data_IF_770493834131
#
_entry.id   IF_770493834131
#
_cell.length_a   1.000
_cell.length_b   1.000
_cell.length_c   1.000
_cell.angle_alpha   90.00
_cell.angle_beta   90.00
_cell.angle_gamma   90.00
#
_symmetry.space_group_name_H-M   'P 1'
#
loop_
_entity.id
_entity.type
_entity.pdbx_description
1 polymer ?
#
# COMPACT_ATOMS: atom_id res chain seq x y z
N UNK A 1 -14.09 8.94 6.65
CA UNK A 1 -12.34 8.01 6.34
C UNK A 1 -12.94 6.97 7.34
N UNK A 2 -12.50 5.43 6.54
CA UNK A 2 -13.07 4.35 7.32
C UNK A 2 -11.36 3.60 7.29
N UNK A 3 -11.84 2.80 8.49
CA UNK A 3 -10.49 1.60 8.67
C UNK A 3 -10.66 0.96 9.32
N UNK A 4 -10.05 -0.86 8.21
CA UNK A 4 -10.01 -1.92 9.21
C UNK A 4 -8.82 -2.25 9.54
N UNK A 5 -8.44 -2.71 11.09
CA UNK A 5 -7.15 -3.16 11.18
C UNK A 5 -7.35 -4.30 11.95
N UNK A 6 -6.87 -5.38 11.51
CA UNK A 6 -6.78 -6.92 12.60
C UNK A 6 -5.39 -6.66 13.14
N UNK A 7 -5.51 -8.11 13.67
CA UNK A 7 -4.48 -8.31 14.42
C UNK A 7 -4.82 -9.81 14.50
N UNK A 8 -3.22 -10.93 14.38
CA UNK A 8 -3.35 -12.44 15.09
C UNK A 8 -2.46 -12.64 16.20
N UNK A 9 -3.04 -13.35 16.76
CA UNK A 9 -1.65 -13.48 17.88
C UNK A 9 -0.91 -14.75 17.51
N UNK A 10 0.36 -14.36 17.63
CA UNK A 10 1.26 -15.37 17.36
C UNK A 10 2.01 -15.70 18.74
N UNK A 11 1.91 -16.56 19.22
CA UNK A 11 2.16 -16.83 20.96
C UNK A 11 1.95 -16.12 21.74
N UNK A 12 3.01 -14.98 22.44
CA UNK A 12 2.45 -14.21 23.35
C UNK A 12 2.36 -12.53 22.68
N UNK A 13 2.47 -12.74 21.57
CA UNK A 13 2.49 -11.36 21.16
C UNK A 13 0.63 -11.11 20.13
N UNK A 14 0.91 -10.31 20.14
CA UNK A 14 -0.03 -9.57 19.39
C UNK A 14 0.31 -8.66 18.15
N UNK A 15 0.34 -9.34 16.69
CA UNK A 15 0.96 -9.28 15.80
C UNK A 15 -0.15 -8.48 14.47
N UNK A 16 0.70 -7.15 14.02
CA UNK A 16 -0.39 -7.02 12.57
C UNK A 16 -0.91 -7.89 11.86
N UNK A 17 -2.32 -7.63 10.89
CA UNK A 17 -2.25 -8.89 9.97
C UNK A 17 -2.52 -8.46 8.81
N UNK A 18 -3.72 -7.72 9.12
CA UNK A 18 -4.44 -7.13 7.89
C UNK A 18 -4.86 -5.27 8.09
N UNK A 19 -4.63 -4.64 7.17
CA UNK A 19 -4.57 -3.36 7.06
C UNK A 19 -6.12 -2.86 5.42
N UNK A 20 -6.86 -2.43 5.79
CA UNK A 20 -7.83 -1.65 4.57
C UNK A 20 -8.22 -0.45 5.09
N UNK A 21 -8.16 0.75 4.21
CA UNK A 21 -8.12 1.95 4.45
C UNK A 21 -9.06 2.22 3.37
N UNK A 22 -10.23 3.18 3.52
CA UNK A 22 -10.98 3.92 2.49
C UNK A 22 -10.79 5.43 2.88
N UNK A 23 -10.47 6.32 1.79
CA UNK A 23 -10.55 7.72 1.96
C UNK A 23 -11.38 8.13 0.83
N UNK A 24 -12.36 9.18 0.62
CA UNK A 24 -12.42 10.15 0.40
C UNK A 24 -12.49 11.47 0.25
N UNK A 25 -12.30 12.20 -0.52
CA UNK A 25 -12.09 13.27 -1.06
C UNK A 25 -13.15 13.84 -2.07
N UNK A 26 -12.64 15.47 -1.86
CA UNK A 26 -12.99 16.61 -2.92
C UNK A 26 -12.20 17.22 -3.43
N UNK A 27 -11.92 17.38 -4.91
CA UNK A 27 -10.99 18.25 -5.37
C UNK A 27 -11.54 19.02 -5.99
N UNK A 28 -10.98 19.96 -6.04
CA UNK A 28 -11.43 21.48 -6.91
C UNK A 28 -10.67 21.98 -7.78
N UNK A 29 -10.96 21.42 -8.84
CA UNK A 29 -10.23 22.12 -10.48
C UNK A 29 -10.05 22.84 -10.55
N UNK A 30 -8.82 23.51 -11.21
CA UNK A 30 -9.03 24.73 -11.94
C UNK A 30 -10.10 25.31 -13.07
N UNK A 31 -10.79 26.15 -12.91
CA UNK A 31 -11.80 26.30 -14.26
C UNK A 31 -13.13 25.07 -14.15
N UNK A 32 -13.56 24.50 -13.08
CA UNK A 32 -14.84 23.56 -12.81
C UNK A 32 -15.52 24.28 -11.92
N UNK A 33 -17.06 24.30 -12.14
CA UNK A 33 -17.88 24.80 -11.54
C UNK A 33 -18.01 23.80 -10.17
N UNK A 34 -17.44 22.92 -10.11
CA UNK A 34 -18.05 21.74 -9.06
C UNK A 34 -16.82 20.98 -9.10
N UNK A 35 -17.52 20.41 -7.46
CA UNK A 35 -15.97 19.78 -7.20
C UNK A 35 -16.11 18.37 -7.77
N UNK A 36 -15.26 17.61 -8.09
CA UNK A 36 -15.22 15.91 -8.08
C UNK A 36 -14.65 15.46 -6.80
N UNK A 37 -15.34 14.11 -6.26
CA UNK A 37 -15.71 13.11 -5.64
C UNK A 37 -14.70 12.33 -5.89
N UNK A 38 -13.09 11.99 -4.68
CA UNK A 38 -12.55 11.09 -5.58
C UNK A 38 -12.82 9.68 -3.88
N UNK A 39 -12.60 8.59 -4.47
CA UNK A 39 -12.53 7.47 -3.34
C UNK A 39 -11.36 6.58 -3.60
N UNK A 40 -10.49 6.80 -2.71
CA UNK A 40 -9.17 6.03 -2.65
C UNK A 40 -9.03 4.77 -1.77
N UNK A 41 -9.17 3.27 -1.87
CA UNK A 41 -8.99 2.49 -1.75
C UNK A 41 -7.33 1.81 -1.16
N UNK A 42 -6.62 0.99 -0.43
CA UNK A 42 -5.78 0.46 0.00
C UNK A 42 -5.99 -0.54 0.90
N UNK A 43 -5.14 -1.79 0.35
CA UNK A 43 -5.14 -2.92 1.50
C UNK A 43 -3.59 -3.27 1.48
N UNK A 44 -3.49 -4.18 2.84
CA UNK A 44 -2.30 -4.49 3.29
C UNK A 44 -2.53 -5.95 3.44
N UNK A 45 -1.72 -6.84 3.51
CA UNK A 45 -1.76 -8.24 4.12
C UNK A 45 -0.30 -8.80 4.30
N UNK A 46 -0.34 -8.80 5.97
CA UNK A 46 0.71 -9.48 6.26
C UNK A 46 1.31 -11.22 6.13
N UNK A 47 2.02 -11.27 5.57
CA UNK A 47 2.50 -12.57 4.67
C UNK A 47 3.48 -12.93 5.42
N UNK A 48 4.66 -12.56 5.67
CA UNK A 48 5.83 -12.98 6.17
C UNK A 48 6.63 -11.93 7.43
N UNK A 49 7.28 -12.70 8.26
CA UNK A 49 7.62 -11.34 9.61
C UNK A 49 8.92 -11.84 10.09
N UNK A 50 9.58 -10.96 9.66
CA UNK A 50 11.30 -11.26 10.12
C UNK A 50 11.29 -10.90 11.84
N UNK A 51 11.25 -11.46 13.24
CA UNK A 51 10.99 -10.77 14.53
C UNK A 51 12.47 -10.48 14.91
N UNK A 52 13.97 -11.03 14.14
CA UNK A 52 15.13 -10.22 14.24
C UNK A 52 15.77 -10.35 13.13
N UNK A 53 15.39 -8.67 12.57
CA UNK A 53 15.92 -9.00 11.31
C UNK A 53 17.24 -8.38 11.45
N UNK A 54 18.70 -9.27 10.30
CA UNK A 54 20.18 -8.61 10.42
C UNK A 54 20.20 -6.88 10.07
N UNK A 55 19.09 -6.62 9.04
CA UNK A 55 18.89 -5.32 8.96
C UNK A 55 17.99 -4.53 9.03
N UNK A 56 18.68 -3.03 9.43
CA UNK A 56 17.35 -2.17 10.02
C UNK A 56 17.13 -1.18 8.41
N UNK A 57 15.78 -0.63 8.19
CA UNK A 57 15.17 0.05 7.48
C UNK A 57 16.13 1.29 7.80
N UNK A 58 17.54 2.08 6.77
CA UNK A 58 18.12 3.17 6.95
C UNK A 58 17.20 4.52 6.90
N UNK A 59 17.72 5.24 7.92
CA UNK A 59 16.60 6.33 7.63
C UNK A 59 16.47 7.10 6.49
N UNK A 60 17.58 6.87 5.24
CA UNK A 60 17.75 7.66 4.03
C UNK A 60 16.80 6.55 3.21
N UNK A 61 16.39 5.84 3.60
CA UNK A 61 15.72 4.77 2.88
C UNK A 61 14.09 4.30 3.26
N UNK A 62 13.50 4.93 4.22
CA UNK A 62 12.53 4.90 5.40
C UNK A 62 12.03 5.82 4.61
N UNK A 63 10.12 5.71 4.00
CA UNK A 63 9.34 6.74 3.59
C UNK A 63 9.55 7.98 4.66
N UNK A 64 9.40 9.08 4.43
CA UNK A 64 9.56 10.24 4.99
C UNK A 64 7.77 10.48 4.98
N UNK A 65 7.02 10.79 6.14
CA UNK A 65 5.85 11.38 6.64
C UNK A 65 5.35 12.57 5.38
N UNK A 66 6.07 13.37 4.88
CA UNK A 66 4.81 14.25 3.51
C UNK A 66 6.28 13.58 1.86
N UNK A 67 6.93 12.35 2.21
CA UNK A 67 6.77 11.97 0.97
C UNK A 67 5.79 11.64 -0.16
N UNK A 68 6.15 12.22 -1.10
CA UNK A 68 4.70 12.14 -2.25
C UNK A 68 5.79 12.22 -3.72
N UNK A 69 5.65 10.77 -4.40
CA UNK A 69 5.92 10.06 -5.63
C UNK A 69 5.42 10.97 -6.22
N UNK A 70 5.22 12.32 -6.93
CA UNK A 70 4.75 13.13 -8.19
C UNK A 70 5.71 13.26 -9.36
N UNK A 71 7.14 13.34 -8.74
CA UNK A 71 7.95 13.36 -9.89
C UNK A 71 7.90 11.68 -10.47
N UNK A 72 7.96 10.75 -10.41
CA UNK A 72 8.07 9.34 -10.69
C UNK A 72 6.46 9.39 -11.84
N UNK A 73 5.38 9.88 -11.39
CA UNK A 73 4.28 9.26 -11.77
C UNK A 73 4.00 8.70 -13.24
N UNK A 74 5.51 9.12 -14.15
CA UNK A 74 5.08 9.09 -15.80
C UNK A 74 5.17 7.31 -15.99
N UNK A 75 6.34 6.65 -14.67
CA UNK A 75 6.66 5.47 -14.54
C UNK A 75 5.92 4.76 -13.94
N UNK A 76 4.54 4.99 -13.33
CA UNK A 76 3.51 4.26 -12.96
C UNK A 76 2.77 3.10 -14.28
N UNK A 77 3.18 4.06 -15.14
CA UNK A 77 2.11 2.94 -16.34
C UNK A 77 3.34 1.69 -16.59
N UNK A 78 4.82 1.57 -16.23
CA UNK A 78 5.52 0.86 -16.35
C UNK A 78 4.78 -0.24 -14.94
N UNK A 79 4.64 -1.60 -15.63
CA UNK A 79 4.45 -2.44 -14.90
C UNK A 79 5.41 -3.19 -14.12
N UNK A 80 6.89 -2.81 -14.29
CA UNK A 80 8.08 -3.31 -14.12
C UNK A 80 8.41 -2.47 -13.01
N UNK A 81 7.99 -1.08 -12.50
CA UNK A 81 7.68 -0.20 -11.57
C UNK A 81 8.01 -0.75 -10.41
N UNK A 82 6.80 -1.67 -10.06
CA UNK A 82 6.38 -1.95 -8.86
C UNK A 82 6.66 -3.15 -8.62
N UNK A 83 7.29 -4.54 -9.33
CA UNK A 83 8.22 -5.24 -9.00
C UNK A 83 9.41 -5.08 -7.97
N UNK A 84 10.02 -3.97 -7.92
CA UNK A 84 10.77 -4.00 -6.89
C UNK A 84 10.62 -3.43 -5.50
N UNK A 85 9.27 -3.15 -5.68
CA UNK A 85 8.77 -3.09 -4.29
C UNK A 85 7.80 -3.86 -3.58
N UNK A 86 7.65 -3.88 -2.54
CA UNK A 86 6.67 -4.84 -2.04
C UNK A 86 5.11 -3.84 -1.57
N UNK A 87 4.77 -3.19 -3.18
CA UNK A 87 3.59 -3.02 -3.42
C UNK A 87 3.01 -3.33 -4.84
N UNK A 88 1.90 -3.61 -4.91
CA UNK A 88 0.85 -4.47 -5.59
C UNK A 88 0.58 -3.04 -6.72
N UNK A 89 0.44 -2.93 -7.61
CA UNK A 89 0.09 -2.13 -8.98
C UNK A 89 -0.89 -1.62 -8.15
N UNK A 90 -1.80 -0.26 -8.38
CA UNK A 90 -2.78 0.37 -8.02
C UNK A 90 -4.14 -0.59 -8.81
N UNK A 91 -3.43 -1.06 -9.97
CA UNK A 91 -5.07 -1.81 -10.79
C UNK A 91 -5.09 -3.02 -10.71
N UNK A 92 -4.27 -3.92 -9.95
CA UNK A 92 -4.39 -4.87 -9.46
C UNK A 92 -5.36 -5.38 -8.32
N UNK A 93 -6.34 -5.96 -7.82
CA UNK A 93 -6.75 -6.51 -6.63
C UNK A 93 -5.60 -7.46 -5.87
N UNK A 94 -5.55 -7.46 -4.48
CA UNK A 94 -4.87 -8.02 -3.57
C UNK A 94 -4.99 -9.79 -3.50
N UNK A 95 -6.18 -9.79 -3.66
CA UNK A 95 -6.99 -11.62 -4.18
C UNK A 95 -5.86 -11.85 -5.44
N UNK A 96 -5.96 -10.90 -6.53
CA UNK A 96 -5.40 -11.52 -7.79
C UNK A 96 -3.78 -11.52 -7.87
N UNK A 97 -3.70 -10.70 -6.86
CA UNK A 97 -1.59 -10.78 -6.28
C UNK A 97 -1.20 -11.92 -5.51
N UNK A 98 -2.38 -12.10 -4.57
CA UNK A 98 -2.14 -13.47 -3.91
C UNK A 98 -2.07 -14.58 -4.90
N UNK A 99 -3.10 -14.66 -5.53
CA UNK A 99 -3.06 -15.90 -6.56
C UNK A 99 -1.99 -15.79 -7.80
N UNK A 100 -1.60 -15.00 -8.29
CA UNK A 100 -0.09 -14.91 -8.83
C UNK A 100 1.11 -15.38 -7.68
N UNK A 101 1.38 -14.74 -6.52
CA UNK A 101 2.44 -15.50 -5.57
C UNK A 101 2.00 -17.01 -5.60
N UNK A 102 0.98 -17.67 -5.33
CA UNK A 102 0.46 -18.93 -4.57
C UNK A 102 1.52 -19.41 -6.07
N UNK A 103 1.35 -19.30 -7.16
CA UNK A 103 1.58 -20.16 -8.61
C UNK A 103 2.81 -19.96 -8.26
N UNK A 104 3.77 -19.22 -7.61
CA UNK A 104 5.17 -18.97 -8.16
C UNK A 104 6.38 -19.63 -6.80
N UNK A 105 5.36 -19.93 -5.65
CA UNK A 105 5.93 -20.87 -5.06
C UNK A 105 5.26 -22.49 -5.49
#
# INVERSE_FOLDING_TARGET
>A
MNFLITYRQQGKETCLNYIRNEIRFKCDWKRRLFSSSYTARSEMVVVEREEYPERVIARRDAFKSKQIFYDVVKEYWNEDYWKDYNIIEPTESLENAVKKLRKQL
#
